data_IF_006433611018
#
_entry.id   IF_006433611018
#
_cell.length_a   1.000
_cell.length_b   1.000
_cell.length_c   1.000
_cell.angle_alpha   90.00
_cell.angle_beta   90.00
_cell.angle_gamma   90.00
#
_symmetry.space_group_name_H-M   'P 1'
#
loop_
_entity.id
_entity.type
_entity.pdbx_description
1 polymer ?
#
# COMPACT_ATOMS: atom_id res chain seq x y z
N UNK A 1 4.50 -0.36 -32.71
CA UNK A 1 5.24 1.89 -32.06
C UNK A 1 4.51 2.07 -31.49
N UNK A 2 3.24 2.24 -32.50
CA UNK A 2 2.01 3.26 -31.61
C UNK A 2 1.58 2.66 -30.69
N UNK A 3 1.39 1.08 -30.01
CA UNK A 3 1.20 0.37 -28.92
C UNK A 3 1.93 0.92 -27.73
N UNK A 4 2.90 0.96 -28.08
CA UNK A 4 4.37 0.97 -26.95
C UNK A 4 4.44 2.61 -26.58
N UNK A 5 3.82 3.88 -27.64
CA UNK A 5 3.76 5.23 -27.09
C UNK A 5 2.25 5.41 -25.83
N UNK A 6 1.28 4.48 -26.53
CA UNK A 6 0.26 4.68 -26.14
C UNK A 6 -0.03 3.92 -24.66
N UNK A 7 0.51 2.53 -24.55
CA UNK A 7 0.50 2.46 -23.28
C UNK A 7 1.32 2.76 -22.69
N UNK A 8 3.20 3.67 -22.86
CA UNK A 8 3.96 4.05 -22.09
C UNK A 8 2.96 5.68 -21.32
N UNK A 9 2.03 6.02 -22.29
CA UNK A 9 1.47 7.25 -21.47
C UNK A 9 0.66 6.48 -20.54
N UNK A 10 -0.40 5.58 -20.94
CA UNK A 10 -0.80 4.70 -19.65
C UNK A 10 -0.19 4.80 -18.08
N UNK A 11 1.36 4.22 -18.48
CA UNK A 11 2.17 3.90 -17.79
C UNK A 11 2.73 5.26 -16.64
N UNK A 12 2.45 6.84 -17.75
CA UNK A 12 2.75 7.57 -16.47
C UNK A 12 1.42 8.10 -16.08
N UNK A 13 0.25 7.91 -16.37
CA UNK A 13 -1.03 8.80 -15.79
C UNK A 13 -0.98 7.43 -14.59
N UNK A 14 -0.81 6.08 -14.82
CA UNK A 14 -0.59 5.03 -13.51
C UNK A 14 0.37 5.58 -12.42
N UNK A 15 1.39 6.11 -12.72
CA UNK A 15 2.65 6.78 -11.64
C UNK A 15 1.88 7.98 -11.19
N UNK A 16 1.19 8.85 -12.05
CA UNK A 16 0.60 10.44 -11.29
C UNK A 16 -0.43 9.67 -10.63
N UNK A 17 -1.76 8.88 -10.86
CA UNK A 17 -2.05 8.66 -9.82
C UNK A 17 -1.70 7.78 -8.47
N UNK A 18 -0.64 6.73 -8.67
CA UNK A 18 -0.16 6.90 -7.57
C UNK A 18 0.34 7.86 -6.78
N UNK A 19 0.59 8.74 -7.59
CA UNK A 19 1.47 10.20 -6.86
C UNK A 19 0.48 10.99 -6.06
N UNK A 20 -0.61 10.85 -6.76
CA UNK A 20 -1.84 11.28 -5.88
C UNK A 20 -1.96 10.80 -4.71
N UNK A 21 -2.59 9.34 -4.79
CA UNK A 21 -2.83 8.44 -3.29
C UNK A 21 -1.77 8.86 -2.16
N UNK A 22 -0.71 9.16 -2.38
CA UNK A 22 0.58 9.23 -1.45
C UNK A 22 0.23 10.82 -0.81
N UNK A 23 -0.09 11.54 -2.04
CA UNK A 23 -0.72 12.70 -1.39
C UNK A 23 -1.76 12.67 -0.58
N UNK A 24 -2.89 12.08 -1.26
CA UNK A 24 -3.92 12.32 -0.26
C UNK A 24 -3.87 11.34 1.12
N UNK A 25 -3.49 10.17 1.08
CA UNK A 25 -2.72 9.20 2.44
C UNK A 25 -1.69 10.00 3.07
N UNK A 26 -1.20 10.84 3.15
CA UNK A 26 -0.41 12.12 3.84
C UNK A 26 -1.05 13.12 4.54
N UNK A 27 -2.25 13.31 3.72
CA UNK A 27 -2.91 14.37 3.86
C UNK A 27 -4.05 13.80 4.76
N UNK A 28 -3.89 12.79 5.38
CA UNK A 28 -5.69 11.45 5.83
C UNK A 28 -6.65 11.21 5.42
N UNK A 29 -6.65 11.94 3.47
CA UNK A 29 -8.11 11.60 3.25
C UNK A 29 -7.82 10.22 2.13
N UNK A 30 -8.24 9.34 3.00
CA UNK A 30 -7.99 7.96 2.68
C UNK A 30 -9.09 7.57 1.79
N UNK A 31 -10.56 8.46 1.47
CA UNK A 31 -11.27 7.79 0.46
C UNK A 31 -11.05 8.52 -0.93
N UNK A 32 -9.54 9.64 -0.93
CA UNK A 32 -9.28 9.89 -2.26
C UNK A 32 -8.07 9.42 -2.40
N UNK A 33 -7.39 8.60 -1.28
CA UNK A 33 -6.46 7.63 -1.40
C UNK A 33 -6.65 6.77 -1.99
N UNK A 34 -7.67 5.46 -1.56
CA UNK A 34 -8.75 4.80 -2.01
C UNK A 34 -8.36 4.89 -3.36
N UNK A 35 -9.10 6.20 -4.04
CA UNK A 35 -9.91 6.13 -5.40
C UNK A 35 -8.55 6.42 -6.36
N UNK A 36 -7.50 7.11 -5.75
CA UNK A 36 -6.49 7.40 -6.44
C UNK A 36 -5.65 5.62 -7.03
N UNK A 37 -5.29 4.80 -5.73
CA UNK A 37 -4.64 4.00 -5.64
C UNK A 37 -5.15 3.26 -6.82
N UNK A 38 -6.79 2.55 -6.60
CA UNK A 38 -7.41 2.04 -7.68
C UNK A 38 -7.61 2.88 -9.30
N UNK A 39 -7.78 4.05 -9.21
CA UNK A 39 -7.67 4.56 -10.95
C UNK A 39 -6.12 4.24 -11.15
N UNK A 40 -4.91 4.37 -10.70
CA UNK A 40 -3.44 4.09 -10.91
C UNK A 40 -3.83 2.06 -11.65
N UNK A 41 -4.33 1.57 -10.24
CA UNK A 41 -4.20 0.22 -10.76
C UNK A 41 -5.04 -0.36 -12.44
N UNK A 42 -6.27 0.22 -12.64
CA UNK A 42 -6.89 0.38 -13.81
C UNK A 42 -6.02 1.00 -15.12
N UNK A 43 -5.66 1.78 -14.60
CA UNK A 43 -5.07 2.40 -16.29
C UNK A 43 -3.17 1.35 -16.13
N UNK A 44 -3.11 0.89 -14.78
CA UNK A 44 -1.82 0.03 -15.29
C UNK A 44 -2.21 -1.23 -15.78
N UNK A 45 -3.59 -2.02 -15.44
CA UNK A 45 -4.21 -3.02 -16.54
C UNK A 45 -4.66 -2.21 -18.01
N UNK A 46 -4.71 -1.42 -18.54
CA UNK A 46 -5.40 -0.52 -19.64
C UNK A 46 -3.71 -0.83 -20.37
N UNK A 47 -2.81 -0.64 -19.84
CA UNK A 47 -1.50 -0.34 -20.50
C UNK A 47 -1.04 -1.68 -20.55
N UNK A 48 -1.20 -2.71 -19.92
CA UNK A 48 -0.43 -3.91 -19.92
C UNK A 48 -1.44 -4.68 -21.47
N UNK A 49 -2.47 -4.22 -21.62
CA UNK A 49 -3.77 -4.65 -22.54
C UNK A 49 -2.98 -3.84 -23.99
N UNK A 50 -2.49 -2.84 -24.10
CA UNK A 50 -2.43 -2.21 -25.12
C UNK A 50 -0.65 -2.45 -25.33
N UNK A 51 -0.13 -2.52 -24.83
CA UNK A 51 1.41 -3.55 -25.02
C UNK A 51 0.71 -5.09 -25.65
N UNK A 52 -0.30 -5.69 -25.08
CA UNK A 52 -0.35 -7.11 -25.20
C UNK A 52 -1.06 -7.05 -27.39
N UNK A 53 -2.19 -5.89 -27.00
CA UNK A 53 -2.36 -5.97 -28.06
C UNK A 53 -1.38 -5.54 -29.63
N UNK A 54 -0.22 -4.78 -28.99
CA UNK A 54 0.46 -3.75 -29.92
C UNK A 54 1.58 -5.09 -30.18
N UNK A 55 1.98 -6.33 -29.41
CA UNK A 55 3.08 -6.92 -29.12
C UNK A 55 3.10 -7.92 -30.43
N UNK A 56 4.41 -7.51 -31.72
CA UNK A 56 4.31 -8.06 -32.28
C UNK A 56 4.77 -9.60 -32.52
N UNK A 57 4.14 -10.39 -33.16
CA UNK A 57 4.54 -11.90 -32.96
C UNK A 57 6.00 -12.01 -33.54
N UNK A 58 6.19 -13.36 -33.20
CA UNK A 58 8.00 -13.83 -33.46
C UNK A 58 8.68 -13.41 -34.80
N UNK A 59 8.46 -12.75 -35.55
CA UNK A 59 9.21 -12.20 -36.57
C UNK A 59 9.84 -10.92 -35.84
N UNK A 60 9.33 -10.05 -35.13
CA UNK A 60 10.15 -8.61 -34.77
C UNK A 60 10.50 -8.70 -33.64
N UNK A 61 11.59 -9.73 -33.02
CA UNK A 61 12.45 -9.89 -31.67
C UNK A 61 13.16 -8.44 -31.93
N UNK A 62 13.30 -7.68 -32.39
CA UNK A 62 14.20 -6.35 -31.77
C UNK A 62 13.38 -5.42 -30.88
N UNK A 63 12.07 -5.87 -30.81
CA UNK A 63 11.31 -4.90 -29.27
C UNK A 63 10.98 -5.87 -28.65
N UNK A 64 11.15 -6.88 -27.95
CA UNK A 64 11.36 -8.15 -27.41
C UNK A 64 11.67 -7.36 -25.73
N UNK A 65 12.67 -6.85 -25.41
CA UNK A 65 13.41 -6.29 -24.78
C UNK A 65 12.68 -5.00 -24.05
N UNK A 66 12.06 -4.23 -25.32
CA UNK A 66 11.06 -3.19 -24.81
C UNK A 66 9.54 -3.25 -24.06
N UNK A 67 8.94 -4.28 -24.75
CA UNK A 67 7.82 -4.61 -24.48
C UNK A 67 8.08 -5.73 -23.21
N UNK A 68 8.75 -6.49 -22.73
CA UNK A 68 9.48 -7.35 -21.53
C UNK A 68 9.75 -6.13 -20.43
N UNK A 69 10.01 -4.93 -20.67
CA UNK A 69 10.23 -3.65 -19.62
C UNK A 69 8.72 -2.83 -19.15
N UNK A 70 8.38 -2.79 -20.27
CA UNK A 70 6.96 -2.57 -20.52
C UNK A 70 6.21 -3.40 -19.61
N UNK A 71 5.83 -4.51 -19.70
CA UNK A 71 5.41 -5.24 -19.10
C UNK A 71 5.43 -5.27 -17.43
N UNK A 72 6.79 -5.58 -17.01
CA UNK A 72 7.27 -5.24 -15.86
C UNK A 72 7.23 -4.01 -15.23
N UNK A 73 7.12 -2.79 -15.74
CA UNK A 73 6.82 -1.33 -15.19
C UNK A 73 5.44 -1.63 -14.48
N UNK A 74 4.38 -1.90 -15.46
CA UNK A 74 2.90 -1.94 -15.10
C UNK A 74 2.97 -3.52 -14.01
N UNK A 75 3.51 -4.45 -14.35
CA UNK A 75 3.29 -5.12 -12.91
C UNK A 75 3.83 -5.10 -11.66
N UNK A 76 5.01 -3.71 -11.61
CA UNK A 76 5.15 -2.94 -10.33
C UNK A 76 4.41 -1.79 -9.84
N UNK A 77 3.41 -1.16 -10.97
CA UNK A 77 2.76 -0.42 -10.72
C UNK A 77 1.21 -0.43 -10.56
N UNK A 78 0.73 -2.01 -10.52
CA UNK A 78 -0.43 -2.95 -10.02
C UNK A 78 0.14 -3.05 -8.70
N UNK A 79 0.89 -4.02 -8.10
CA UNK A 79 1.35 -4.32 -7.17
C UNK A 79 1.76 -2.73 -5.94
N UNK A 80 2.01 -1.92 -6.60
CA UNK A 80 1.82 -0.56 -5.57
C UNK A 80 0.66 -0.38 -5.61
N UNK A 81 -0.15 -0.30 -6.47
CA UNK A 81 -1.65 0.09 -6.31
C UNK A 81 -2.36 -0.93 -5.19
N UNK A 82 -2.03 -1.85 -5.59
CA UNK A 82 -3.14 -3.15 -4.69
C UNK A 82 -2.11 -2.66 -3.32
N UNK A 83 -1.00 -3.09 -2.94
CA UNK A 83 -0.21 -2.81 -1.78
C UNK A 83 -0.92 -1.68 -0.73
N UNK A 84 -0.59 -0.45 -1.64
CA UNK A 84 -1.17 0.87 -1.14
C UNK A 84 -3.00 0.57 -0.47
N UNK A 85 -3.73 0.32 -1.67
CA UNK A 85 -5.41 0.12 -1.44
C UNK A 85 -5.83 -0.87 0.15
N UNK A 86 -4.17 -2.24 -0.18
CA UNK A 86 -4.22 -2.99 1.44
C UNK A 86 -3.74 -1.74 2.70
N UNK A 87 -2.66 -0.54 2.40
CA UNK A 87 -2.38 0.07 3.47
C UNK A 87 -3.86 1.17 4.31
N UNK A 88 -4.76 1.48 2.75
CA UNK A 88 -5.23 2.26 3.12
C UNK A 88 -6.90 1.31 4.00
N UNK A 89 -6.96 0.45 3.83
CA UNK A 89 -8.19 -0.38 4.53
C UNK A 89 -7.55 -0.88 5.61
N UNK A 90 -6.52 -1.03 6.05
CA UNK A 90 -5.90 -1.48 7.81
C UNK A 90 -6.02 -0.20 7.72
N UNK A 91 -5.57 1.35 7.77
CA UNK A 91 -6.04 2.65 8.55
C UNK A 91 -7.13 2.88 8.96
N UNK A 92 -8.38 2.44 7.79
CA UNK A 92 -9.69 2.63 8.04
C UNK A 92 -10.22 1.67 9.40
N UNK A 93 -9.40 0.21 9.16
CA UNK A 93 -10.08 -0.93 10.10
C UNK A 93 -9.20 -0.64 11.72
N UNK A 94 -7.59 0.15 11.10
CA UNK A 94 -6.99 0.83 12.72
C UNK A 94 -8.08 1.81 13.81
N UNK A 95 -8.84 2.57 12.55
CA UNK A 95 -9.43 4.05 13.62
C UNK A 95 -10.58 2.96 13.98
N UNK A 96 -11.20 2.13 13.10
CA UNK A 96 -12.68 1.69 14.06
C UNK A 96 -11.94 0.44 15.30
N UNK A 97 -11.06 0.14 15.00
CA UNK A 97 -10.31 -0.13 16.44
C UNK A 97 -10.16 0.53 17.66
N UNK A 98 -9.72 1.93 17.49
CA UNK A 98 -9.56 3.31 18.29
C UNK A 98 -10.26 3.50 18.74
N UNK A 99 -11.82 3.89 18.06
CA UNK A 99 -13.39 4.00 18.71
C UNK A 99 -13.29 3.11 19.29
N UNK A 100 -13.35 1.81 19.32
CA UNK A 100 -13.67 1.07 20.14
C UNK A 100 -13.13 0.82 21.36
N UNK A 101 -11.90 1.02 21.55
CA UNK A 101 -11.23 1.30 22.47
C UNK A 101 -11.20 2.42 23.43
N UNK A 102 -11.93 3.74 22.69
CA UNK A 102 -12.08 4.87 23.35
C UNK A 102 -13.56 4.45 23.71
N UNK A 103 -14.49 3.51 23.57
CA UNK A 103 -15.58 3.07 23.57
C UNK A 103 -15.52 1.70 25.03
N UNK A 104 -14.09 1.59 25.92
CA UNK A 104 -13.88 0.51 26.27
C UNK A 104 -14.54 -1.14 25.92
N UNK A 105 -14.23 -1.08 24.65
CA UNK A 105 -14.84 -2.38 23.96
C UNK A 105 -13.57 -2.95 23.92
N UNK A 106 -13.11 -3.52 24.93
CA UNK A 106 -11.42 -4.09 24.72
C UNK A 106 -10.96 -5.19 23.51
N UNK A 107 -11.65 -5.90 23.62
CA UNK A 107 -12.03 -7.19 23.08
C UNK A 107 -12.06 -7.03 21.32
N UNK A 108 -13.02 -6.04 21.29
CA UNK A 108 -13.64 -5.61 20.32
C UNK A 108 -12.72 -4.83 19.21
N UNK A 109 -11.68 -4.48 20.00
CA UNK A 109 -10.65 -3.42 19.48
C UNK A 109 -9.34 -3.74 19.01
N UNK A 110 -9.01 -5.40 20.11
CA UNK A 110 -8.24 -6.24 19.66
C UNK A 110 -8.09 -7.03 18.66
N UNK A 111 -9.27 -7.19 18.05
CA UNK A 111 -9.74 -8.14 17.30
C UNK A 111 -9.92 -6.99 16.00
N UNK A 112 -10.29 -5.81 16.01
CA UNK A 112 -9.98 -4.86 15.29
C UNK A 112 -8.33 -4.50 14.28
N UNK A 113 -7.35 -4.38 15.82
CA UNK A 113 -6.20 -4.21 15.22
C UNK A 113 -5.47 -5.30 14.83
N UNK A 114 -5.71 -6.44 15.24
CA UNK A 114 -5.37 -7.94 14.32
C UNK A 114 -5.82 -8.18 12.89
N UNK A 115 -6.57 -7.71 12.67
CA UNK A 115 -7.67 -7.68 11.35
C UNK A 115 -6.35 -6.36 10.28
N UNK A 116 -6.41 -5.50 11.23
CA UNK A 116 -5.24 -4.65 10.02
C UNK A 116 -3.84 -4.70 10.17
N UNK A 117 -3.45 -5.61 11.26
CA UNK A 117 -2.11 -6.12 10.84
C UNK A 117 -1.60 -6.91 10.06
N UNK A 118 -3.24 -7.90 9.89
CA UNK A 118 -3.15 -9.23 8.89
C UNK A 118 -2.93 -8.31 7.40
N UNK A 119 -4.02 -7.59 7.45
CA UNK A 119 -4.19 -6.89 6.02
C UNK A 119 -2.64 -6.26 5.83
N UNK A 120 -2.10 -5.36 6.59
CA UNK A 120 -1.13 -4.71 6.19
C UNK A 120 0.20 -6.02 6.33
N UNK A 121 0.22 -7.47 6.71
CA UNK A 121 0.85 -8.51 6.28
C UNK A 121 0.52 -9.23 5.14
N UNK A 122 -0.17 -8.47 4.51
CA UNK A 122 -0.61 -9.06 3.20
C UNK A 122 -0.03 -7.77 2.18
N UNK A 123 -0.15 -6.27 2.06
CA UNK A 123 0.68 -5.52 1.78
C UNK A 123 2.00 -5.40 1.65
N UNK A 124 2.54 -5.92 2.54
CA UNK A 124 3.68 -6.00 2.81
C UNK A 124 4.47 -7.48 1.74
N UNK A 125 3.40 -8.81 2.06
CA UNK A 125 3.81 -9.35 0.75
C UNK A 125 3.51 -9.30 -0.68
N UNK A 126 3.13 -8.32 -1.17
CA UNK A 126 2.46 -7.94 -2.38
C UNK A 126 3.81 -6.88 -2.73
N UNK A 127 4.41 -6.04 -1.80
CA UNK A 127 5.46 -5.22 -1.90
C UNK A 127 6.69 -5.72 -2.21
N UNK A 128 6.37 -6.99 -1.05
CA UNK A 128 8.15 -8.10 -1.17
C UNK A 128 8.25 -8.47 -2.46
N UNK A 129 6.92 -8.82 -3.04
CA UNK A 129 7.14 -9.67 -3.89
C UNK A 129 7.32 -8.54 -5.62
N UNK A 130 6.82 -7.42 -5.55
CA UNK A 130 7.51 -6.39 -6.83
C UNK A 130 8.61 -5.71 -6.71
N UNK A 131 9.42 -6.27 -5.37
CA UNK A 131 10.83 -5.82 -5.37
C UNK A 131 11.78 -6.67 -6.15
N UNK A 132 11.68 -8.01 -6.26
CA UNK A 132 12.76 -8.31 -7.75
C UNK A 132 11.81 -7.55 -8.98
N UNK A 133 11.15 -7.25 -9.47
CA UNK A 133 10.61 -6.68 -10.46
C UNK A 133 10.95 -5.28 -10.87
N UNK A 134 10.77 -4.73 -9.96
CA UNK A 134 11.05 -3.27 -9.60
C UNK A 134 12.18 -2.58 -10.66
N UNK A 135 13.50 -3.52 -10.54
CA UNK A 135 14.76 -2.61 -10.81
C UNK A 135 15.31 -1.59 -10.10
N UNK A 136 15.81 -0.56 -10.80
CA UNK A 136 16.39 0.49 -10.46
C UNK A 136 15.26 1.88 -10.05
N UNK A 137 14.22 1.57 -10.71
CA UNK A 137 13.32 2.56 -11.27
C UNK A 137 12.18 2.37 -10.24
N UNK A 138 11.33 2.01 -9.53
CA UNK A 138 10.91 1.95 -8.60
C UNK A 138 11.01 1.07 -7.38
N UNK A 139 12.41 0.64 -7.28
CA UNK A 139 12.83 0.25 -6.28
C UNK A 139 12.85 1.19 -4.46
N UNK A 140 13.22 3.04 -5.26
CA UNK A 140 12.63 3.65 -4.32
C UNK A 140 11.31 3.85 -3.69
N UNK A 141 10.07 3.65 -4.01
CA UNK A 141 8.99 3.71 -4.06
C UNK A 141 8.52 1.96 -3.08
N UNK A 142 8.96 1.37 -3.46
CA UNK A 142 8.67 -0.12 -3.14
C UNK A 142 9.60 0.10 -1.46
N UNK A 143 10.98 0.88 -1.60
CA UNK A 143 11.31 0.39 0.08
C UNK A 143 10.98 1.42 0.82
N UNK A 144 10.17 2.79 0.60
CA UNK A 144 9.52 3.39 0.81
C UNK A 144 8.14 2.89 1.46
N UNK A 145 7.36 2.18 0.45
CA UNK A 145 6.01 1.91 1.03
C UNK A 145 6.38 0.17 2.48
N UNK A 146 7.18 -0.79 1.95
CA UNK A 146 7.84 -1.24 3.12
C UNK A 146 8.08 -0.88 4.09
N UNK A 147 9.06 0.24 3.91
CA UNK A 147 9.17 1.28 5.61
C UNK A 147 7.97 1.45 6.18
N UNK A 148 6.82 2.31 5.66
CA UNK A 148 5.50 1.98 5.73
C UNK A 148 4.55 1.36 6.55
N UNK A 149 4.87 0.19 5.97
CA UNK A 149 3.93 -1.16 6.55
C UNK A 149 4.50 -1.38 7.66
N UNK A 150 6.38 -1.86 7.98
CA UNK A 150 6.43 -1.88 9.03
C UNK A 150 6.33 -1.40 10.30
N UNK A 151 6.29 0.16 10.11
CA UNK A 151 5.89 0.95 10.95
C UNK A 151 3.81 0.80 11.67
N UNK A 152 3.34 0.72 10.53
CA UNK A 152 2.08 0.66 10.94
C UNK A 152 1.88 -0.52 11.39
N UNK A 153 2.84 -1.86 11.19
CA UNK A 153 2.64 -2.85 11.63
C UNK A 153 3.36 -2.84 13.36
N UNK A 154 3.86 -2.18 13.49
CA UNK A 154 4.24 -2.28 15.01
C UNK A 154 3.30 -1.14 16.19
N UNK A 155 2.74 -0.29 14.94
CA UNK A 155 1.62 0.16 15.87
C UNK A 155 0.63 -0.47 16.18
N UNK A 156 -0.22 -1.59 14.95
CA UNK A 156 -0.50 -2.54 15.71
C UNK A 156 -0.95 -3.14 16.55
N UNK A 157 0.83 -3.81 16.62
CA UNK A 157 1.33 -4.48 18.05
C UNK A 157 1.15 -4.04 19.20
N UNK A 158 1.15 -2.60 19.28
CA UNK A 158 1.10 -1.52 20.30
C UNK A 158 -0.19 -1.31 20.58
N UNK A 159 -1.11 -1.22 19.50
CA UNK A 159 -2.68 -1.26 19.99
C UNK A 159 -3.22 -1.89 20.51
N UNK A 160 -2.96 -3.27 20.23
CA UNK A 160 -3.24 -5.00 20.56
C UNK A 160 -2.95 -4.60 22.05
N UNK A 161 -1.68 -4.45 22.59
CA UNK A 161 -0.91 -4.64 23.71
C UNK A 161 -2.02 -3.34 24.37
N UNK A 162 -1.89 -2.15 23.85
CA UNK A 162 -2.91 -1.16 25.00
C UNK A 162 -4.42 -1.71 25.42
N UNK A 163 -4.90 -2.62 24.27
CA UNK A 163 -6.31 -3.14 24.14
C UNK A 163 -6.51 -4.32 25.45
N UNK A 164 -5.45 -5.04 25.45
CA UNK A 164 -4.79 -6.14 26.53
C UNK A 164 -5.06 -4.97 28.19
N UNK A 165 -4.03 -4.51 27.77
CA UNK A 165 -4.14 -3.69 28.99
C UNK A 165 -4.96 -3.01 29.74
N UNK A 166 -5.76 -2.52 28.92
CA UNK A 166 -7.32 -1.67 29.21
C UNK A 166 -8.43 -3.14 29.43
N UNK A 167 -8.15 -4.02 28.92
CA UNK A 167 -8.64 -5.23 29.44
C UNK A 167 -8.68 -5.73 31.13
N UNK A 168 -7.64 -5.80 31.35
CA UNK A 168 -6.87 -6.10 32.17
C UNK A 168 -6.86 -4.71 33.34
N UNK A 169 -7.59 -3.46 33.55
CA UNK A 169 -7.30 -2.41 34.15
C UNK A 169 -5.98 -1.81 34.27
N UNK A 170 -5.31 -2.18 33.60
CA UNK A 170 -3.47 -1.90 34.04
C UNK A 170 -3.55 -0.31 32.56
N UNK A 171 -3.85 1.03 33.49
CA UNK A 171 -4.11 1.81 32.67
C UNK A 171 -2.82 2.94 32.07
N UNK A 172 -1.76 2.58 33.17
CA UNK A 172 -0.46 3.30 32.91
C UNK A 172 0.40 2.55 31.70
N UNK A 173 -0.34 1.13 31.75
CA UNK A 173 0.26 0.41 30.10
C UNK A 173 -0.49 0.72 28.61
N UNK A 174 -1.77 0.71 29.58
CA UNK A 174 -2.85 1.15 28.40
C UNK A 174 -2.30 2.51 27.73
N UNK A 175 -2.10 3.48 28.44
CA UNK A 175 -1.53 5.06 28.05
C UNK A 175 -0.08 5.12 27.40
N UNK A 176 0.73 3.91 27.87
CA UNK A 176 2.25 4.25 27.11
C UNK A 176 2.45 3.98 25.84
N UNK A 177 1.48 2.70 25.84
CA UNK A 177 1.08 1.55 24.24
C UNK A 177 0.67 2.16 23.23
N UNK A 178 -0.51 2.62 23.86
CA UNK A 178 -1.19 4.08 22.92
C UNK A 178 -0.18 5.09 22.34
N UNK A 179 0.46 5.66 23.03
CA UNK A 179 1.71 6.98 22.98
C UNK A 179 2.76 6.03 22.23
N UNK A 180 2.90 4.89 22.25
CA UNK A 180 3.73 4.23 21.51
C UNK A 180 3.12 3.82 20.02
N UNK A 181 2.15 3.51 19.85
CA UNK A 181 1.54 3.51 18.65
C UNK A 181 1.56 4.65 17.81
N UNK A 182 0.85 5.52 18.50
CA UNK A 182 0.84 6.81 17.48
C UNK A 182 2.08 7.55 17.17
N UNK A 183 3.19 7.47 17.66
CA UNK A 183 4.57 7.53 17.52
C UNK A 183 4.77 6.49 16.20
N UNK A 184 4.54 5.23 16.67
CA UNK A 184 4.98 4.86 15.30
C UNK A 184 3.61 5.01 14.00
N UNK A 185 2.61 5.29 13.97
CA UNK A 185 2.32 6.16 12.84
C UNK A 185 2.66 7.30 12.21
N UNK A 186 3.14 7.95 12.97
CA UNK A 186 4.52 9.02 12.58
C UNK A 186 5.55 8.88 12.01
N UNK A 187 5.95 8.00 12.24
CA UNK A 187 7.28 7.56 11.73
C UNK A 187 7.03 6.77 10.24
N UNK A 188 5.50 6.71 9.90
CA UNK A 188 5.44 5.89 9.00
C UNK A 188 4.58 7.09 8.00
N UNK A 189 4.50 7.96 8.41
CA UNK A 189 4.33 9.04 7.46
C UNK A 189 6.02 9.88 6.68
N UNK A 190 6.48 9.19 7.78
CA UNK A 190 8.29 10.02 7.80
C UNK A 190 9.14 8.98 6.30
N UNK A 191 8.89 7.68 6.27
CA UNK A 191 9.71 6.81 4.86
C UNK A 191 10.20 7.54 3.93
#
# INVERSE_FOLDING_TARGET
MQSLSDGYVDVLDARDHLEDGEAAFRDENYDQADTAFSDAGATADRAETTFSDGEPGDEASFFDDAFDRAFQRTSVLQSLSEGYGLVVQSRATAEAGRQELRGRNFEAAKSKFQTADSTLGEAERVFTGAQSDAGEAYGPEIDRALCRVGHLRNAMDHFVAASQAGSDGDRDTLESELTAGETDIDRAGEC
#
